data_IF_312031756978
#
_entry.id   IF_312031756978
#
_cell.length_a   1.000
_cell.length_b   1.000
_cell.length_c   1.000
_cell.angle_alpha   90.00
_cell.angle_beta   90.00
_cell.angle_gamma   90.00
#
_symmetry.space_group_name_H-M   'P 1'
#
loop_
_entity.id
_entity.type
_entity.pdbx_description
1 polymer ?
#
# COMPACT_ATOMS: atom_id res chain seq x y z
N UNK A 1 -41.35 35.12 -4.60
CA UNK A 1 -42.10 36.52 -4.76
C UNK A 1 -40.82 37.27 -5.72
N UNK A 2 -40.47 38.18 -6.14
CA UNK A 2 -40.20 39.29 -6.78
C UNK A 2 -39.54 39.11 -7.92
N UNK A 3 -39.88 39.04 -9.18
CA UNK A 3 -39.77 39.14 -10.53
C UNK A 3 -39.50 40.83 -10.61
N UNK A 4 -38.12 41.41 -11.46
CA UNK A 4 -38.35 42.70 -12.46
C UNK A 4 -37.62 42.47 -13.61
N UNK A 5 -37.50 42.64 -14.73
CA UNK A 5 -37.50 42.55 -15.81
C UNK A 5 -36.91 44.38 -16.03
N UNK A 6 -35.85 44.79 -16.48
CA UNK A 6 -35.76 45.70 -17.72
C UNK A 6 -34.71 45.22 -18.82
N UNK A 7 -35.66 45.79 -19.97
CA UNK A 7 -35.19 46.13 -21.43
C UNK A 7 -34.57 47.59 -21.58
N UNK A 8 -33.71 47.59 -22.37
CA UNK A 8 -32.92 47.97 -22.52
C UNK A 8 -32.20 48.62 -24.28
N UNK A 9 -32.83 48.54 -25.51
CA UNK A 9 -32.61 48.24 -26.63
C UNK A 9 -31.07 49.77 -27.11
N UNK A 10 -30.57 49.20 -27.26
CA UNK A 10 -29.38 50.79 -28.52
C UNK A 10 -28.93 49.94 -29.58
N UNK A 11 -29.35 50.22 -30.76
CA UNK A 11 -28.54 49.88 -31.82
C UNK A 11 -27.75 51.12 -32.64
N UNK A 12 -26.52 50.75 -32.59
CA UNK A 12 -25.97 51.65 -33.75
C UNK A 12 -24.75 50.86 -34.50
N UNK A 13 -24.52 51.13 -36.08
CA UNK A 13 -24.63 50.49 -37.89
C UNK A 13 -22.89 50.84 -37.56
N UNK A 14 -22.25 49.26 -37.72
CA UNK A 14 -21.66 49.38 -39.81
C UNK A 14 -19.74 50.59 -39.16
N UNK A 15 -18.80 49.84 -39.28
CA UNK A 15 -18.10 49.57 -40.27
C UNK A 15 -17.07 48.47 -40.19
N UNK A 16 -16.86 47.86 -41.50
CA UNK A 16 -16.23 46.84 -42.56
C UNK A 16 -15.05 47.94 -42.63
N UNK A 17 -13.63 46.75 -42.06
CA UNK A 17 -12.42 46.84 -42.76
C UNK A 17 -11.71 45.53 -42.87
N UNK A 18 -11.36 45.21 -44.03
CA UNK A 18 -10.90 43.65 -44.23
C UNK A 18 -9.41 43.54 -43.93
N UNK A 19 -9.36 41.90 -43.98
CA UNK A 19 -7.86 41.15 -43.94
C UNK A 19 -7.19 41.42 -42.78
N UNK A 20 -7.05 40.10 -42.15
CA UNK A 20 -6.02 39.19 -41.64
C UNK A 20 -6.14 37.70 -41.58
N UNK A 21 -5.57 37.31 -42.32
CA UNK A 21 -5.58 35.77 -42.31
C UNK A 21 -5.76 34.97 -40.97
N UNK A 22 -6.37 34.53 -41.06
CA UNK A 22 -6.53 33.54 -39.77
C UNK A 22 -6.44 32.10 -39.71
N UNK A 23 -4.95 31.74 -39.36
CA UNK A 23 -4.56 30.43 -38.93
C UNK A 23 -5.73 29.86 -38.52
N UNK A 24 -5.98 28.77 -38.96
CA UNK A 24 -6.74 27.80 -37.93
C UNK A 24 -6.33 27.37 -36.61
N UNK A 25 -7.12 27.43 -35.67
CA UNK A 25 -6.97 27.80 -34.26
C UNK A 25 -7.37 25.23 -34.29
N UNK A 26 -6.69 25.19 -33.86
CA UNK A 26 -6.67 23.24 -33.85
C UNK A 26 -7.36 23.16 -33.13
N UNK A 27 -8.54 23.44 -32.59
CA UNK A 27 -9.48 22.54 -31.68
C UNK A 27 -8.79 21.14 -31.19
N UNK A 28 -8.12 21.94 -29.94
CA UNK A 28 -7.92 20.65 -28.57
C UNK A 28 -8.32 19.67 -28.84
N UNK A 29 -8.82 19.03 -29.39
CA UNK A 29 -9.12 17.65 -29.19
C UNK A 29 -9.06 16.79 -27.91
N UNK A 30 -9.56 16.87 -27.12
CA UNK A 30 -9.24 16.30 -25.93
C UNK A 30 -8.67 14.69 -25.92
N UNK A 31 -7.66 14.93 -25.95
CA UNK A 31 -6.70 13.54 -26.05
C UNK A 31 -7.27 12.61 -24.26
N UNK A 32 -8.52 12.29 -24.00
CA UNK A 32 -8.80 12.01 -23.25
C UNK A 32 -9.63 10.21 -23.63
N UNK A 33 -9.02 9.66 -24.91
CA UNK A 33 -9.40 8.12 -25.42
C UNK A 33 -8.52 7.69 -25.68
N UNK A 34 -7.26 7.65 -25.77
CA UNK A 34 -6.25 7.24 -25.58
C UNK A 34 -5.18 6.82 -25.51
N UNK A 35 -5.37 5.15 -24.81
CA UNK A 35 -4.28 4.17 -24.56
C UNK A 35 -4.79 3.46 -23.46
N UNK A 36 -6.20 2.54 -24.18
CA UNK A 36 -6.34 1.42 -23.68
C UNK A 36 -5.00 0.95 -24.77
N UNK A 37 -3.82 0.50 -24.24
CA UNK A 37 -2.58 0.13 -24.97
C UNK A 37 -3.35 -1.52 -25.25
N UNK A 38 -2.90 -1.92 -26.77
CA UNK A 38 -3.20 -3.42 -27.14
C UNK A 38 -2.33 -3.83 -25.97
N UNK A 39 -3.40 -5.45 -26.28
CA UNK A 39 -2.78 -6.36 -25.06
C UNK A 39 -1.20 -6.25 -25.42
N UNK A 40 -0.22 -5.69 -24.56
CA UNK A 40 1.00 -6.51 -23.97
C UNK A 40 1.01 -7.56 -23.22
N UNK A 41 1.30 -9.08 -23.77
CA UNK A 41 1.23 -10.44 -23.06
C UNK A 41 2.02 -9.61 -21.91
N UNK A 42 0.69 -10.40 -21.00
CA UNK A 42 0.92 -10.47 -19.65
C UNK A 42 2.63 -10.92 -19.11
N UNK A 43 3.59 -9.78 -18.87
CA UNK A 43 4.99 -10.12 -18.35
C UNK A 43 4.47 -10.16 -16.47
N UNK A 44 5.22 -11.34 -16.20
CA UNK A 44 4.74 -11.71 -15.03
C UNK A 44 5.79 -10.89 -13.86
N UNK A 45 4.68 -9.60 -13.02
CA UNK A 45 5.48 -9.28 -12.41
C UNK A 45 6.37 -9.30 -11.59
N UNK A 46 7.10 -8.52 -10.63
CA UNK A 46 8.09 -9.37 -10.09
C UNK A 46 7.87 -8.82 -8.58
N UNK A 47 6.52 -7.91 -8.48
CA UNK A 47 5.83 -8.00 -7.04
C UNK A 47 4.49 -9.01 -7.20
N UNK A 48 3.67 -9.30 -6.04
CA UNK A 48 2.54 -9.94 -6.20
C UNK A 48 1.97 -8.91 -5.23
N UNK A 49 0.91 -8.13 -5.56
CA UNK A 49 0.15 -7.59 -4.54
C UNK A 49 -1.29 -8.28 -3.53
N UNK A 50 -0.69 -8.23 -2.53
CA UNK A 50 -1.65 -9.33 -1.86
C UNK A 50 -3.02 -8.65 -1.13
N UNK A 51 -4.16 -8.22 -1.50
CA UNK A 51 -4.90 -7.52 -0.64
C UNK A 51 -6.51 -8.72 0.34
N UNK A 52 -5.89 -8.85 1.36
CA UNK A 52 -7.01 -9.01 2.14
C UNK A 52 -7.94 -8.37 2.81
N UNK A 53 -9.62 -8.83 2.10
CA UNK A 53 -10.83 -8.23 2.41
C UNK A 53 -11.55 -8.72 3.09
N UNK A 54 -12.70 -8.02 4.12
CA UNK A 54 -13.82 -8.81 4.65
C UNK A 54 -15.16 -7.65 4.97
N UNK A 55 -15.63 -7.79 4.12
CA UNK A 55 -17.18 -7.07 4.33
C UNK A 55 -16.99 -5.24 3.89
N UNK A 56 -15.98 -4.98 3.08
CA UNK A 56 -15.33 -3.63 2.80
C UNK A 56 -15.15 -3.75 1.52
N UNK A 57 -16.71 -3.77 0.63
CA UNK A 57 -16.92 -3.60 -0.82
C UNK A 57 -16.49 -2.28 -1.16
N UNK A 58 -16.58 -0.90 -0.48
CA UNK A 58 -15.87 0.87 -1.03
C UNK A 58 -14.82 0.70 -0.85
N UNK A 59 -14.06 0.08 0.52
CA UNK A 59 -12.50 0.35 0.72
C UNK A 59 -11.67 -0.35 -0.31
N UNK A 60 -12.23 -1.72 -0.73
CA UNK A 60 -11.19 -2.45 -1.68
C UNK A 60 -11.25 -2.15 -2.72
N UNK A 61 -12.83 -1.06 -3.29
CA UNK A 61 -12.79 -0.69 -4.65
C UNK A 61 -11.63 0.31 -4.69
N UNK A 62 -11.67 1.78 -3.79
CA UNK A 62 -11.21 2.38 -3.41
C UNK A 62 -9.17 2.06 -3.44
N UNK A 63 -8.95 0.87 -2.76
CA UNK A 63 -8.00 0.44 -2.55
C UNK A 63 -7.31 -0.37 -4.20
N UNK A 64 -8.08 -0.37 -4.79
CA UNK A 64 -7.54 -1.40 -6.45
C UNK A 64 -8.01 -0.16 -6.80
N UNK A 65 -8.69 0.43 -7.42
CA UNK A 65 -8.68 2.37 -7.62
C UNK A 65 -6.91 2.67 -7.51
N UNK A 66 -6.23 2.94 -6.67
CA UNK A 66 -4.81 3.42 -6.20
C UNK A 66 -3.96 2.20 -6.78
N UNK A 67 -4.04 1.00 -6.79
CA UNK A 67 -3.34 -0.01 -7.62
C UNK A 67 -3.74 0.08 -9.19
N UNK A 68 -4.66 0.74 -9.46
CA UNK A 68 -4.69 0.87 -11.03
C UNK A 68 -4.48 2.10 -11.67
N UNK A 69 -3.76 2.98 -10.77
CA UNK A 69 -3.45 4.06 -10.94
C UNK A 69 -1.51 3.86 -11.00
N UNK A 70 -1.03 2.82 -10.79
CA UNK A 70 0.41 2.70 -10.44
C UNK A 70 0.61 2.36 -12.03
N UNK A 71 1.95 2.57 -12.57
CA UNK A 71 2.41 2.87 -13.80
C UNK A 71 3.37 1.55 -13.58
N UNK A 72 3.33 0.52 -12.55
CA UNK A 72 4.74 -0.39 -12.60
C UNK A 72 3.74 -1.82 -13.00
N UNK A 73 4.85 -2.88 -13.37
CA UNK A 73 4.10 -4.03 -13.28
C UNK A 73 4.42 -4.82 -12.04
N UNK A 74 3.27 -5.29 -11.97
CA UNK A 74 2.75 -6.20 -10.73
C UNK A 74 1.46 -6.98 -11.14
N UNK A 75 1.28 -8.47 -10.15
CA UNK A 75 0.44 -9.09 -10.21
C UNK A 75 -0.93 -8.71 -8.92
N UNK A 76 -2.06 -9.36 -9.12
CA UNK A 76 -3.07 -8.75 -7.47
C UNK A 76 -3.53 -9.88 -7.37
N UNK A 77 -3.64 -10.34 -6.08
CA UNK A 77 -4.62 -11.45 -5.35
C UNK A 77 -5.26 -10.45 -4.40
N UNK A 78 -6.44 -10.61 -4.70
CA UNK A 78 -7.70 -9.91 -3.87
C UNK A 78 -8.26 -11.60 -2.94
N UNK A 79 -7.96 -11.45 -1.83
CA UNK A 79 -8.75 -12.69 -0.74
C UNK A 79 -9.88 -12.63 0.16
N UNK A 80 -11.23 -12.43 -0.42
CA UNK A 80 -11.99 -12.41 0.69
C UNK A 80 -12.53 -13.57 1.43
N UNK A 81 -12.89 -12.83 2.77
CA UNK A 81 -13.37 -13.50 3.83
C UNK A 81 -14.88 -12.83 4.16
N UNK A 82 -15.34 -12.10 3.68
CA UNK A 82 -16.90 -11.96 3.90
C UNK A 82 -17.95 -12.47 4.04
N UNK A 83 -18.85 -12.16 4.94
CA UNK A 83 -19.98 -13.27 5.48
C UNK A 83 -21.14 -13.65 4.53
N UNK A 84 -21.75 -12.45 3.72
CA UNK A 84 -22.43 -12.44 2.64
C UNK A 84 -21.54 -12.73 0.58
N UNK A 85 -21.99 -11.80 -0.12
CA UNK A 85 -21.53 -12.01 -1.25
C UNK A 85 -19.79 -11.10 -0.73
N UNK A 86 -19.21 -11.49 -1.48
CA UNK A 86 -17.50 -10.99 -1.65
C UNK A 86 -17.94 -9.92 -2.13
N UNK A 87 -16.77 -9.22 -1.22
CA UNK A 87 -16.56 -7.34 -1.93
C UNK A 87 -16.22 -7.00 -2.70
N UNK A 88 -15.11 -8.09 -3.85
CA UNK A 88 -15.01 -7.87 -5.43
C UNK A 88 -15.82 -8.10 -6.05
N UNK A 89 -17.16 -8.88 -5.86
CA UNK A 89 -17.88 -8.88 -6.76
C UNK A 89 -18.78 -7.72 -7.06
N UNK A 90 -18.89 -6.72 -6.21
CA UNK A 90 -19.64 -5.66 -6.46
C UNK A 90 -19.01 -4.79 -7.18
N UNK A 91 -20.05 -4.04 -8.48
CA UNK A 91 -20.05 -3.65 -9.36
C UNK A 91 -18.70 -2.67 -9.90
N UNK A 92 -18.65 -1.85 -8.61
CA UNK A 92 -17.36 -0.73 -8.93
C UNK A 92 -16.08 -1.51 -8.86
N UNK A 93 -15.74 -2.87 -7.38
CA UNK A 93 -15.07 -3.38 -7.57
C UNK A 93 -14.75 -3.78 -8.43
N UNK A 94 -15.68 -4.70 -8.85
CA UNK A 94 -15.11 -5.98 -10.26
C UNK A 94 -14.76 -5.08 -11.81
N UNK A 95 -15.47 -3.46 -11.65
CA UNK A 95 -15.24 -2.69 -12.81
C UNK A 95 -13.79 -2.67 -12.76
N UNK A 96 -13.34 -2.00 -11.60
CA UNK A 96 -11.66 -1.64 -11.46
C UNK A 96 -10.96 -2.69 -12.02
N UNK A 97 -11.03 -4.11 -10.87
CA UNK A 97 -10.42 -5.55 -11.26
C UNK A 97 -10.08 -5.27 -12.73
N UNK A 98 -10.89 -5.46 -13.65
CA UNK A 98 -11.03 -5.35 -15.03
C UNK A 98 -10.26 -4.40 -15.90
N UNK A 99 -10.22 -3.23 -15.03
CA UNK A 99 -9.23 -2.10 -15.37
C UNK A 99 -8.03 -2.51 -15.10
N UNK A 100 -7.48 -3.09 -13.88
CA UNK A 100 -6.39 -3.32 -14.16
C UNK A 100 -5.95 -4.91 -14.89
N UNK A 101 -6.37 -5.70 -15.15
CA UNK A 101 -6.78 -6.67 -16.08
C UNK A 101 -5.97 -6.40 -17.36
N UNK A 102 -7.06 -5.18 -17.78
CA UNK A 102 -7.07 -4.37 -19.37
C UNK A 102 -5.95 -3.94 -19.38
N UNK A 103 -5.20 -3.67 -18.27
CA UNK A 103 -3.50 -2.87 -17.86
C UNK A 103 -2.58 -3.95 -18.01
N UNK A 104 -2.68 -5.40 -18.65
CA UNK A 104 -1.73 -6.03 -18.39
C UNK A 104 -1.44 -7.27 -17.24
N UNK A 105 -1.66 -6.33 -16.13
CA UNK A 105 -1.82 -7.63 -14.94
C UNK A 105 -2.39 -8.58 -14.34
N UNK A 106 -1.92 -9.82 -14.21
CA UNK A 106 -2.74 -10.89 -13.93
C UNK A 106 -3.55 -10.49 -12.58
N UNK A 107 -4.73 -10.77 -12.17
CA UNK A 107 -5.63 -10.21 -11.44
C UNK A 107 -6.29 -11.76 -10.96
N UNK A 108 -6.01 -12.08 -9.85
CA UNK A 108 -6.81 -13.05 -9.00
C UNK A 108 -7.95 -12.75 -8.41
N UNK A 109 -8.99 -13.09 -7.68
CA UNK A 109 -9.92 -13.48 -6.53
C UNK A 109 -10.18 -14.45 -6.19
N UNK A 110 -9.88 -14.57 -4.96
CA UNK A 110 -10.41 -15.96 -4.42
C UNK A 110 -11.15 -15.45 -3.10
N UNK A 111 -12.30 -16.35 -2.63
CA UNK A 111 -12.82 -16.32 -1.74
C UNK A 111 -12.08 -17.49 -0.60
N UNK A 112 -12.09 -17.06 0.51
CA UNK A 112 -11.04 -17.97 1.33
C UNK A 112 -11.79 -17.95 2.81
N UNK A 113 -12.47 -19.78 2.87
CA UNK A 113 -13.33 -19.85 4.04
C UNK A 113 -12.71 -21.28 4.36
N UNK A 114 -13.44 -21.40 5.35
CA UNK A 114 -14.09 -21.22 6.67
C UNK A 114 -12.79 -19.97 7.50
N UNK A 115 -12.79 -18.94 8.11
CA UNK A 115 -12.36 -18.03 8.31
C UNK A 115 -11.74 -18.83 9.49
N UNK A 116 -9.90 -18.61 9.65
CA UNK A 116 -9.32 -18.91 10.85
C UNK A 116 -8.71 -18.31 11.42
N UNK A 117 -8.75 -16.77 11.23
CA UNK A 117 -7.91 -15.72 11.60
C UNK A 117 -6.95 -15.17 10.33
N UNK A 118 -6.89 -14.13 10.98
CA UNK A 118 -5.81 -13.05 9.86
C UNK A 118 -4.72 -13.63 9.35
N UNK A 119 -4.00 -13.99 10.49
CA UNK A 119 -2.11 -14.83 10.23
C UNK A 119 -2.66 -15.88 9.38
N UNK A 120 -3.80 -17.12 9.12
CA UNK A 120 -3.68 -17.96 8.67
C UNK A 120 -4.16 -17.63 7.10
N UNK A 121 -4.87 -16.22 7.37
CA UNK A 121 -5.20 -15.49 5.48
C UNK A 121 -4.65 -15.20 4.85
N UNK A 122 -3.53 -14.49 5.83
CA UNK A 122 -1.86 -14.16 4.98
C UNK A 122 -1.17 -15.43 4.41
N UNK A 123 -1.22 -15.99 5.14
CA UNK A 123 -0.42 -17.56 5.07
C UNK A 123 -1.17 -18.00 4.12
N UNK A 124 -1.94 -18.27 3.67
CA UNK A 124 -2.70 -18.32 2.61
C UNK A 124 -2.47 -18.18 1.41
N UNK A 125 -2.88 -16.19 1.32
CA UNK A 125 -2.46 -15.44 0.31
C UNK A 125 -0.55 -15.79 -0.09
N UNK A 126 -0.13 -15.92 0.91
CA UNK A 126 1.02 -16.16 0.48
C UNK A 126 1.44 -17.24 -0.42
N UNK A 127 1.08 -18.25 0.18
CA UNK A 127 1.26 -19.75 -0.73
C UNK A 127 0.67 -19.74 -1.92
N UNK A 128 -0.14 -19.28 -2.64
CA UNK A 128 -1.09 -18.74 -3.36
C UNK A 128 -0.21 -17.67 -4.37
N UNK A 129 1.04 -17.11 -3.76
CA UNK A 129 1.55 -15.67 -4.62
C UNK A 129 2.84 -16.74 -5.22
N UNK A 130 3.52 -16.14 -5.95
CA UNK A 130 4.87 -16.72 -6.89
C UNK A 130 6.03 -15.71 -7.27
N UNK A 131 5.96 -14.40 -6.90
CA UNK A 131 6.28 -13.45 -7.14
C UNK A 131 7.64 -13.17 -5.96
N UNK A 132 9.18 -13.12 -6.48
CA UNK A 132 10.06 -12.63 -5.37
C UNK A 132 9.74 -11.91 -4.71
N UNK A 133 8.80 -11.12 -4.79
CA UNK A 133 8.17 -10.11 -3.75
C UNK A 133 6.97 -9.81 -3.48
N UNK A 134 6.37 -9.71 -2.08
CA UNK A 134 5.47 -10.34 -1.75
C UNK A 134 4.67 -8.82 -1.04
N UNK A 135 3.27 -7.98 -1.64
CA UNK A 135 3.16 -6.98 -1.05
C UNK A 135 1.61 -6.70 0.02
N UNK A 136 2.02 -6.84 0.89
CA UNK A 136 0.66 -7.35 1.33
C UNK A 136 0.26 -5.84 1.76
N UNK A 137 -0.79 -5.04 1.41
CA UNK A 137 -1.87 -4.11 1.21
C UNK A 137 -3.06 -4.11 1.48
N UNK A 138 -3.42 -3.76 2.62
CA UNK A 138 -4.82 -3.93 3.31
C UNK A 138 -5.71 -2.81 2.66
N UNK A 139 -7.40 -3.36 2.42
CA UNK A 139 -8.22 -3.47 1.44
C UNK A 139 -8.72 -1.69 1.91
N UNK A 140 -8.14 -0.99 2.99
CA UNK A 140 -8.39 0.14 3.43
C UNK A 140 -7.52 1.89 3.30
N UNK A 141 -6.44 0.62 1.89
CA UNK A 141 -5.25 1.53 1.67
C UNK A 141 -5.40 2.19 0.17
N UNK A 142 -5.51 3.76 0.08
CA UNK A 142 -4.99 3.80 -1.09
C UNK A 142 -3.70 4.01 -1.50
N UNK A 143 -3.05 4.14 -2.57
CA UNK A 143 -2.17 4.13 -2.97
C UNK A 143 -1.46 5.27 -3.93
N UNK A 144 -1.12 6.58 -3.91
CA UNK A 144 -0.92 7.21 -4.67
C UNK A 144 0.22 6.66 -5.93
N UNK A 145 0.50 7.12 -7.25
CA UNK A 145 1.41 6.72 -8.27
C UNK A 145 2.44 7.03 -7.75
N UNK A 146 2.87 5.38 -8.28
CA UNK A 146 4.65 5.31 -8.37
C UNK A 146 4.69 4.76 -6.74
N UNK A 147 3.91 4.14 -5.55
CA UNK A 147 4.42 3.43 -4.44
C UNK A 147 4.87 2.37 -4.62
N UNK A 148 4.14 1.46 -5.60
CA UNK A 148 4.74 0.10 -5.24
C UNK A 148 6.05 0.15 -6.34
N UNK A 149 7.03 0.85 -7.50
CA UNK A 149 7.81 0.99 -7.95
C UNK A 149 8.88 1.49 -6.91
N UNK A 150 8.19 2.29 -5.91
CA UNK A 150 9.40 2.89 -5.27
C UNK A 150 9.92 2.04 -3.80
N UNK A 151 8.67 1.66 -3.81
CA UNK A 151 8.90 -0.04 -2.50
C UNK A 151 9.75 -1.45 -3.19
N UNK A 152 9.37 -1.28 -4.25
CA UNK A 152 10.25 -2.23 -5.07
C UNK A 152 12.15 -1.85 -5.31
N UNK A 153 12.18 -0.56 -5.75
CA UNK A 153 13.48 0.07 -5.53
C UNK A 153 14.43 -0.14 -5.07
N UNK A 154 13.44 0.04 -3.87
CA UNK A 154 13.98 0.52 -1.95
C UNK A 154 14.24 -0.95 -1.56
N UNK A 155 13.50 -1.95 -1.77
CA UNK A 155 13.97 -3.41 -1.39
C UNK A 155 15.09 -3.83 -1.98
N UNK A 156 15.24 -3.52 -3.28
CA UNK A 156 16.29 -3.70 -4.09
C UNK A 156 17.80 -3.41 -3.78
N UNK A 157 17.47 -1.69 -3.55
CA UNK A 157 18.96 -1.00 -3.51
C UNK A 157 19.19 -1.38 -2.14
N UNK A 158 18.62 -1.51 -0.77
CA UNK A 158 18.56 -1.61 0.42
C UNK A 158 19.20 -3.40 0.47
N UNK A 159 18.74 -4.13 -0.19
CA UNK A 159 19.10 -5.30 -0.15
C UNK A 159 18.59 -6.18 1.19
N UNK A 160 17.39 -5.42 1.68
CA UNK A 160 16.68 -5.57 3.18
C UNK A 160 15.57 -7.02 3.00
N UNK A 161 14.93 -7.61 4.12
CA UNK A 161 14.27 -8.11 4.41
C UNK A 161 12.53 -7.97 4.18
N UNK A 162 12.64 -6.32 4.33
CA UNK A 162 11.39 -5.72 4.05
C UNK A 162 11.40 -4.46 4.02
N UNK A 163 10.57 -3.82 3.21
CA UNK A 163 10.34 -1.82 2.92
C UNK A 163 8.82 -2.02 3.19
N UNK A 164 8.54 -1.09 3.88
CA UNK A 164 6.59 0.02 4.29
C UNK A 164 7.13 0.96 4.17
N UNK A 165 5.73 1.50 3.78
CA UNK A 165 4.84 2.72 2.92
C UNK A 165 4.04 3.03 4.69
N UNK A 166 4.45 3.73 5.48
CA UNK A 166 3.47 3.67 6.87
C UNK A 166 2.51 4.53 5.99
N UNK A 167 1.07 4.35 6.91
CA UNK A 167 -0.15 4.77 6.21
C UNK A 167 -0.44 6.34 6.79
N UNK A 168 -0.58 7.07 6.18
CA UNK A 168 -1.14 8.53 6.17
C UNK A 168 -2.96 8.75 6.27
N UNK A 169 -3.40 8.99 7.86
CA UNK A 169 -4.51 9.75 8.09
C UNK A 169 -4.81 10.84 7.00
N UNK A 170 -5.77 11.39 6.86
CA UNK A 170 -6.19 12.43 5.93
C UNK A 170 -6.57 13.51 6.81
N UNK A 171 -7.53 13.03 8.18
CA UNK A 171 -7.87 13.68 9.20
C UNK A 171 -6.90 14.37 10.06
N UNK A 172 -5.68 13.60 10.43
CA UNK A 172 -4.61 13.77 11.01
C UNK A 172 -3.16 14.89 9.98
N UNK A 173 -3.70 15.19 8.98
CA UNK A 173 -2.84 15.99 8.08
C UNK A 173 -2.21 17.42 8.69
N UNK A 174 -3.26 18.04 9.39
CA UNK A 174 -2.45 18.76 10.42
C UNK A 174 -2.58 18.58 11.91
N UNK A 175 -2.23 17.68 12.41
CA UNK A 175 -2.11 17.29 14.21
C UNK A 175 -0.29 16.58 14.08
N UNK A 176 -0.21 17.81 14.53
CA UNK A 176 1.48 17.47 15.20
C UNK A 176 2.08 17.01 16.14
N UNK A 177 2.78 16.19 15.96
CA UNK A 177 3.01 15.23 17.40
C UNK A 177 4.82 15.06 17.36
N UNK A 178 5.23 16.55 18.02
CA UNK A 178 7.00 16.24 18.01
C UNK A 178 7.66 14.96 18.73
N UNK A 179 7.17 14.97 19.89
CA UNK A 179 7.49 13.60 20.62
C UNK A 179 7.61 12.31 20.05
N UNK A 180 6.70 12.39 19.00
CA UNK A 180 6.54 10.97 18.60
C UNK A 180 6.95 10.79 17.31
N UNK A 181 7.99 12.13 16.73
CA UNK A 181 8.53 12.00 15.09
C UNK A 181 10.14 12.14 16.17
N UNK A 182 10.97 12.13 17.62
CA UNK A 182 11.59 12.22 18.12
C UNK A 182 12.79 10.83 17.87
N UNK A 183 11.81 9.61 17.78
CA UNK A 183 13.14 8.41 17.65
C UNK A 183 13.26 8.29 15.92
N UNK A 184 13.31 9.34 15.17
CA UNK A 184 13.09 8.88 13.82
C UNK A 184 14.62 8.83 13.27
N UNK A 185 15.41 7.46 12.84
CA UNK A 185 16.73 7.49 12.48
C UNK A 185 16.80 7.06 10.86
N UNK A 186 17.34 7.88 10.12
CA UNK A 186 17.77 7.79 9.12
C UNK A 186 18.70 6.47 8.94
N UNK A 187 18.28 5.64 7.72
CA UNK A 187 19.28 4.41 7.55
C UNK A 187 20.55 5.04 6.70
N UNK A 188 21.91 4.86 6.88
CA UNK A 188 23.04 5.24 6.14
C UNK A 188 23.25 4.59 5.14
N UNK A 189 22.62 3.60 4.59
CA UNK A 189 22.87 2.58 3.75
C UNK A 189 21.80 1.22 4.00
N UNK A 190 22.55 -0.26 3.61
CA UNK A 190 21.64 -1.55 3.98
C UNK A 190 20.86 -1.70 5.30
N UNK A 191 20.20 -1.78 5.65
CA UNK A 191 19.47 -1.98 7.07
C UNK A 191 20.27 -3.46 7.36
N UNK A 192 20.62 -3.13 8.63
CA UNK A 192 21.17 -4.35 9.58
C UNK A 192 20.01 -4.97 10.23
N UNK A 193 19.99 -6.22 10.37
CA UNK A 193 19.34 -7.26 11.39
C UNK A 193 19.20 -6.47 12.50
N UNK A 194 17.76 -6.51 13.30
CA UNK A 194 17.46 -5.81 14.48
C UNK A 194 16.53 -6.25 14.93
N UNK A 195 16.84 -6.66 16.32
CA UNK A 195 15.83 -7.10 17.45
C UNK A 195 14.94 -5.87 17.79
N UNK A 196 13.77 -6.02 17.89
CA UNK A 196 12.58 -4.90 18.29
C UNK A 196 11.93 -5.36 19.41
N UNK A 197 12.50 -5.30 20.37
CA UNK A 197 12.04 -5.26 22.10
C UNK A 197 11.12 -4.56 22.26
N UNK A 198 10.06 -4.85 23.17
CA UNK A 198 9.36 -3.40 24.01
C UNK A 198 9.75 -2.61 24.74
N UNK A 199 11.11 -3.02 25.44
CA UNK A 199 11.58 -2.67 27.01
C UNK A 199 12.66 -1.47 25.69
N UNK A 200 13.36 -1.85 25.03
CA UNK A 200 14.45 -0.92 24.02
C UNK A 200 13.63 0.17 23.45
N UNK A 201 14.60 1.21 23.34
CA UNK A 201 14.45 2.42 22.59
C UNK A 201 14.24 2.15 21.14
N UNK A 202 14.44 0.62 20.39
CA UNK A 202 13.91 0.77 19.29
C UNK A 202 11.93 0.77 18.80
N UNK A 203 11.90 0.02 20.04
CA UNK A 203 10.20 0.17 20.09
C UNK A 203 9.75 1.09 19.87
N UNK A 204 9.99 2.08 20.41
CA UNK A 204 9.38 3.59 20.61
C UNK A 204 9.60 3.83 19.41
N UNK A 205 10.19 3.46 18.08
CA UNK A 205 10.07 3.69 16.24
C UNK A 205 8.57 3.77 16.19
N UNK A 206 7.63 2.71 16.86
CA UNK A 206 6.20 2.40 16.60
C UNK A 206 5.59 3.84 16.66
N UNK A 207 5.37 4.99 17.16
CA UNK A 207 4.69 6.37 17.28
C UNK A 207 5.76 7.22 15.89
N UNK A 208 6.45 6.74 14.88
CA UNK A 208 6.62 7.16 13.50
C UNK A 208 5.34 6.97 12.92
N UNK A 209 4.25 5.68 12.86
CA UNK A 209 3.99 5.01 11.83
C UNK A 209 2.47 5.87 12.66
N UNK A 210 2.06 6.72 13.37
CA UNK A 210 0.71 7.29 13.71
C UNK A 210 0.36 7.91 12.41
N UNK A 211 -0.84 7.56 12.39
CA UNK A 211 -1.21 8.15 10.98
C UNK A 211 -1.16 10.09 10.78
N UNK A 212 -0.76 10.74 11.61
CA UNK A 212 -0.46 11.80 11.92
C UNK A 212 0.94 12.16 11.22
N UNK A 213 1.88 11.51 11.18
CA UNK A 213 2.97 11.37 10.89
C UNK A 213 3.93 11.22 10.01
N UNK A 214 3.29 10.49 8.91
CA UNK A 214 4.28 10.36 7.54
C UNK A 214 4.99 11.89 6.75
N UNK A 215 3.47 12.28 6.46
CA UNK A 215 3.53 13.78 5.55
C UNK A 215 4.06 14.54 6.62
N UNK A 216 4.60 14.29 8.22
CA UNK A 216 5.48 15.67 8.84
C UNK A 216 7.32 14.89 8.68
N UNK A 217 7.28 13.56 8.91
CA UNK A 217 8.07 13.33 8.38
C UNK A 217 9.12 13.29 6.88
N UNK A 218 8.14 13.10 6.31
CA UNK A 218 8.32 13.61 4.77
C UNK A 218 9.21 14.45 4.94
N UNK A 219 8.33 15.92 4.87
CA UNK A 219 8.53 17.20 4.74
C UNK A 219 9.56 17.70 5.65
N UNK A 220 9.89 16.98 6.81
CA UNK A 220 11.08 17.19 7.98
C UNK A 220 12.51 16.60 7.12
N UNK A 221 12.34 15.41 6.65
CA UNK A 221 13.85 14.65 6.40
C UNK A 221 13.51 14.71 5.00
N UNK A 222 12.94 14.54 3.95
CA UNK A 222 13.21 14.10 2.53
C UNK A 222 13.95 15.81 2.06
N UNK A 223 14.84 15.50 0.91
CA UNK A 223 15.53 16.32 0.81
C UNK A 223 15.17 16.84 -0.56
N UNK A 224 15.39 18.24 -1.03
CA UNK A 224 15.36 18.65 -2.32
C UNK A 224 15.49 17.37 -3.92
N UNK A 225 15.08 17.03 -4.80
CA UNK A 225 15.76 15.98 -5.63
C UNK A 225 15.76 14.51 -5.28
N UNK A 226 15.59 14.24 -3.92
CA UNK A 226 15.39 12.91 -3.39
C UNK A 226 14.27 12.62 -3.50
N UNK A 227 14.09 11.05 -4.32
CA UNK A 227 13.18 10.24 -4.64
C UNK A 227 12.66 9.42 -3.13
N UNK A 228 13.22 8.70 -3.11
CA UNK A 228 13.05 8.61 -1.43
C UNK A 228 14.26 8.42 -0.77
N UNK A 229 13.65 8.27 0.86
CA UNK A 229 14.77 8.16 1.92
C UNK A 229 14.07 6.73 2.60
N UNK A 230 15.05 5.83 3.18
CA UNK A 230 15.04 4.94 4.17
C UNK A 230 15.17 5.49 5.65
N UNK A 231 14.07 4.82 6.36
CA UNK A 231 14.29 5.42 8.19
C UNK A 231 14.58 3.86 8.44
N UNK A 232 14.88 3.97 10.08
CA UNK A 232 14.75 2.65 10.86
C UNK A 232 12.90 2.83 11.44
N UNK A 233 12.32 1.67 11.50
CA UNK A 233 11.16 1.25 12.03
C UNK A 233 11.54 0.14 13.14
N UNK A 234 9.90 0.09 14.22
CA UNK A 234 9.67 -0.64 14.72
C UNK A 234 8.79 -2.08 13.93
N UNK A 235 7.63 -1.35 13.59
CA UNK A 235 7.10 -2.14 11.96
C UNK A 235 6.52 -0.85 11.61
N UNK A 236 5.47 -1.38 10.11
CA UNK A 236 4.88 0.00 9.57
C UNK A 236 3.32 -1.53 9.05
N UNK A 237 1.95 -0.64 9.26
CA UNK A 237 0.66 -1.21 8.96
C UNK A 237 0.48 -1.05 8.04
N UNK A 238 -0.53 -1.80 7.34
CA UNK A 238 -1.13 -1.42 6.04
C UNK A 238 -0.61 -1.44 4.74
N UNK A 239 0.94 -1.20 4.63
CA UNK A 239 1.31 -1.83 3.18
C UNK A 239 3.06 -1.61 3.50
N UNK A 240 3.30 -3.27 3.25
CA UNK A 240 4.57 -3.63 3.49
C UNK A 240 4.97 -4.81 2.33
N UNK A 241 5.96 -4.22 1.85
CA UNK A 241 6.52 -5.28 0.55
C UNK A 241 7.96 -6.05 1.20
N UNK A 242 7.70 -7.22 1.18
CA UNK A 242 8.89 -8.23 1.88
C UNK A 242 9.37 -9.08 0.47
N UNK A 243 10.81 -9.44 0.68
CA UNK A 243 11.36 -10.70 0.06
C UNK A 243 11.07 -11.59 -0.04
N UNK A 244 10.47 -12.11 -0.28
CA UNK A 244 9.32 -13.66 -0.64
C UNK A 244 10.25 -14.74 0.58
N UNK A 245 12.27 -14.69 -0.19
CA UNK A 245 12.63 -16.12 0.21
C UNK A 245 13.01 -15.66 1.84
N UNK A 246 13.35 -14.04 2.14
CA UNK A 246 13.25 -14.05 3.37
C UNK A 246 12.40 -13.90 4.53
N UNK A 247 11.04 -13.81 3.69
CA UNK A 247 9.68 -13.96 4.66
C UNK A 247 9.38 -15.51 5.09
N UNK A 248 9.69 -15.90 3.58
CA UNK A 248 9.80 -18.22 3.83
C UNK A 248 10.95 -18.47 4.51
N UNK A 249 11.68 -17.98 4.55
CA UNK A 249 12.70 -18.80 5.48
C UNK A 249 12.76 -18.44 7.30
N UNK A 250 12.25 -17.12 7.53
CA UNK A 250 11.46 -17.26 9.01
C UNK A 250 10.75 -17.71 9.43
N UNK A 251 9.30 -18.62 8.28
CA UNK A 251 8.48 -18.95 8.15
C UNK A 251 6.88 -18.65 7.93
N UNK A 252 7.34 -17.08 7.63
CA UNK A 252 5.95 -16.64 6.88
C UNK A 252 5.03 -16.06 8.21
N UNK A 253 4.02 -16.54 7.81
CA UNK A 253 2.46 -16.42 8.82
C UNK A 253 1.96 -18.03 9.18
N UNK A 254 3.25 -19.30 8.52
CA UNK A 254 2.77 -20.20 9.24
C UNK A 254 2.95 -20.41 10.83
N UNK A 255 2.97 -19.96 11.68
CA UNK A 255 2.43 -19.91 13.41
C UNK A 255 1.18 -19.64 13.27
N UNK A 256 0.03 -19.52 12.42
CA UNK A 256 -1.19 -19.57 12.61
C UNK A 256 -1.77 -20.03 13.26
N UNK A 257 -1.26 -21.85 13.77
CA UNK A 257 -2.27 -22.66 14.02
C UNK A 257 -1.91 -22.67 15.17
N UNK A 258 -0.97 -21.65 16.00
CA UNK A 258 -0.90 -21.56 17.38
C UNK A 258 -1.67 -20.31 17.94
N UNK A 259 -2.31 -19.75 17.08
CA UNK A 259 -3.10 -18.41 17.65
C UNK A 259 -4.49 -18.88 17.40
N UNK A 260 -5.77 -18.33 18.63
CA UNK A 260 -6.97 -18.24 18.42
C UNK A 260 -7.56 -17.90 17.06
N UNK A 261 -8.71 -18.01 16.61
CA UNK A 261 -9.12 -17.72 15.15
C UNK A 261 -9.12 -15.68 15.49
N UNK A 262 -9.31 -15.29 17.00
CA UNK A 262 -8.97 -13.84 16.60
C UNK A 262 -8.16 -13.51 17.65
N UNK A 263 -7.54 -12.38 16.42
CA UNK A 263 -5.91 -11.78 17.09
C UNK A 263 -5.62 -10.95 16.55
N UNK A 264 -4.35 -10.26 16.70
CA UNK A 264 -3.68 -9.15 15.97
C UNK A 264 -2.55 -9.22 16.17
N UNK A 265 -1.75 -8.34 15.22
CA UNK A 265 -0.32 -8.20 15.20
C UNK A 265 0.22 -9.06 14.77
N UNK A 266 0.12 -10.04 13.56
CA UNK A 266 0.42 -10.87 13.56
C UNK A 266 1.45 -10.43 12.42
N UNK A 267 0.93 -9.17 11.77
CA UNK A 267 1.94 -9.22 10.51
C UNK A 267 3.20 -7.94 11.57
N UNK A 268 2.96 -7.76 12.13
CA UNK A 268 3.77 -7.26 13.24
C UNK A 268 5.08 -8.01 14.03
N UNK A 269 4.58 -9.76 14.47
CA UNK A 269 5.22 -10.70 14.36
C UNK A 269 5.92 -11.07 13.33
N UNK A 270 5.88 -11.29 11.76
CA UNK A 270 6.51 -11.85 10.74
C UNK A 270 7.53 -10.52 10.34
N UNK A 271 6.98 -9.23 10.63
CA UNK A 271 8.12 -8.21 10.20
C UNK A 271 8.97 -8.07 11.21
N UNK A 272 8.57 -8.25 12.56
CA UNK A 272 10.29 -8.80 13.16
C UNK A 272 10.60 -10.05 13.04
N UNK A 273 10.13 -11.25 12.53
CA UNK A 273 10.65 -11.80 12.36
C UNK A 273 12.15 -11.68 11.13
N UNK A 274 11.23 -11.08 10.36
CA UNK A 274 11.85 -10.38 9.23
C UNK A 274 13.01 -9.68 9.17
N UNK A 275 13.20 -8.44 10.08
CA UNK A 275 13.98 -7.25 10.50
C UNK A 275 14.95 -8.16 11.31
N UNK A 276 14.42 -9.09 12.63
CA UNK A 276 15.67 -10.12 13.55
C UNK A 276 16.70 -10.78 12.20
N UNK A 277 16.71 -11.23 10.79
CA UNK A 277 17.31 -11.90 10.10
C UNK A 277 18.02 -10.86 8.78
N UNK A 278 16.98 -10.28 8.65
CA UNK A 278 17.74 -9.46 7.17
C UNK A 278 17.24 -7.81 7.48
N UNK A 279 17.20 -7.47 8.36
CA UNK A 279 16.54 -5.93 8.51
C UNK A 279 15.13 -5.66 7.62
N UNK A 280 15.27 -4.05 7.95
CA UNK A 280 13.85 -3.69 7.41
C UNK A 280 13.75 -1.82 7.27
N UNK A 281 13.19 -1.69 6.84
CA UNK A 281 12.98 0.35 6.78
C UNK A 281 11.71 0.69 6.54
N UNK A 282 11.14 1.80 6.78
CA UNK A 282 10.14 2.45 6.94
C UNK A 282 10.63 3.78 4.97
N UNK A 283 9.73 4.13 4.14
CA UNK A 283 10.34 4.39 3.19
C UNK A 283 9.30 5.97 3.18
N UNK A 284 10.13 7.49 2.96
CA UNK A 284 9.38 8.32 2.84
C UNK A 284 9.67 9.17 1.47
N UNK A 285 8.74 9.62 0.41
CA UNK A 285 7.67 9.96 0.58
C UNK A 285 6.84 8.43 1.27
N UNK A 286 5.99 8.31 2.07
CA UNK A 286 5.32 7.12 1.62
C UNK A 286 4.12 6.67 0.80
N UNK A 287 3.77 7.88 0.69
CA UNK A 287 2.27 7.70 -0.71
C UNK A 287 1.11 6.82 -0.34
N UNK A 288 1.03 6.04 0.24
CA UNK A 288 -0.49 5.34 1.39
C UNK A 288 -0.71 6.07 2.20
N UNK A 289 -1.97 5.95 1.86
CA UNK A 289 -2.88 7.07 2.61
C UNK A 289 -4.39 5.75 3.21
N UNK A 290 -4.44 6.03 4.25
CA UNK A 290 -5.41 5.45 4.94
C UNK A 290 -6.90 5.84 5.10
N UNK A 291 -7.85 4.91 4.47
CA UNK A 291 -9.50 5.68 4.25
C UNK A 291 -10.07 5.73 5.07
N UNK A 292 -9.34 5.52 6.48
CA UNK A 292 -10.11 5.75 8.30
C UNK A 292 -10.86 4.86 8.35
N UNK A 293 -11.17 3.68 7.82
CA UNK A 293 -12.71 3.03 8.42
C UNK A 293 -12.72 2.16 9.85
N UNK A 294 -13.47 1.77 10.07
CA UNK A 294 -13.87 1.41 11.34
C UNK A 294 -12.69 -0.20 11.02
N UNK A 295 -11.59 -0.61 12.58
CA UNK A 295 -11.39 -1.70 11.94
C UNK A 295 -12.24 -2.86 12.03
N UNK A 296 -11.38 -4.46 11.02
CA UNK A 296 -12.29 -5.20 11.32
C UNK A 296 -11.81 -6.56 12.41
N UNK A 297 -11.03 -5.75 13.11
CA UNK A 297 -10.31 -6.73 14.26
C UNK A 297 -10.93 -5.43 15.58
N UNK A 298 -12.09 -5.79 16.15
CA UNK A 298 -12.25 -4.97 17.38
C UNK A 298 -11.82 -5.55 18.28
N UNK A 299 -11.61 -6.67 18.64
CA UNK A 299 -11.20 -7.15 19.51
C UNK A 299 -9.25 -7.34 19.63
N UNK A 300 -8.58 -7.31 19.91
CA UNK A 300 -7.18 -6.60 19.99
C UNK A 300 -6.75 -7.42 21.39
N UNK A 301 -7.01 -8.18 22.18
CA UNK A 301 -7.05 -9.12 23.59
C UNK A 301 -5.62 -9.73 23.24
N UNK A 302 -5.74 -10.58 22.55
CA UNK A 302 -4.74 -11.84 22.29
C UNK A 302 -3.40 -11.03 21.13
N UNK A 303 -2.48 -10.37 21.26
CA UNK A 303 -1.46 -10.13 20.19
C UNK A 303 -0.60 -11.34 20.06
N UNK A 304 -0.51 -11.55 18.41
CA UNK A 304 0.49 -12.42 18.58
C UNK A 304 1.89 -12.93 19.26
N UNK A 305 2.59 -11.62 19.16
CA UNK A 305 3.57 -11.23 19.69
C UNK A 305 4.06 -12.05 21.11
N UNK A 306 2.98 -11.70 21.75
CA UNK A 306 2.60 -11.63 23.01
C UNK A 306 2.60 -13.38 23.50
N UNK A 307 1.59 -13.71 22.63
CA UNK A 307 1.54 -15.53 22.77
C UNK A 307 2.76 -16.03 22.58
N UNK A 308 3.44 -15.86 21.12
CA UNK A 308 4.34 -16.92 20.21
C UNK A 308 5.75 -16.40 20.75
N UNK A 309 6.14 -15.15 21.34
CA UNK A 309 7.23 -14.53 21.47
C UNK A 309 8.34 -13.91 19.82
N UNK A 310 9.35 -13.81 19.79
CA UNK A 310 10.26 -13.44 18.55
C UNK A 310 10.67 -14.89 17.90
N UNK A 311 10.82 -15.55 18.73
CA UNK A 311 12.03 -16.56 18.28
C UNK A 311 11.11 -17.96 17.46
N UNK A 312 11.56 -18.28 15.84
CA UNK A 312 10.44 -18.73 15.06
C UNK A 312 10.59 -20.37 15.66
N UNK A 313 9.43 -20.93 15.53
CA UNK A 313 8.75 -22.77 16.32
C UNK A 313 10.06 -23.54 15.52
N UNK A 314 10.46 -22.86 13.94
CA UNK A 314 11.28 -24.60 13.14
C UNK A 314 12.94 -23.84 13.00
N UNK A 315 13.67 -24.61 12.93
CA UNK A 315 15.30 -24.17 12.41
C UNK A 315 15.01 -22.86 11.17
N UNK A 316 15.33 -21.83 11.08
CA UNK A 316 15.74 -21.16 9.79
C UNK A 316 16.44 -21.41 8.82
N UNK A 317 15.49 -21.71 7.90
CA UNK A 317 16.65 -21.79 6.61
C UNK A 317 17.52 -21.17 5.74
N UNK A 318 18.58 -21.78 5.70
CA UNK A 318 19.87 -20.83 4.97
C UNK A 318 18.98 -19.80 3.94
N UNK A 319 19.08 -18.46 4.04
CA UNK A 319 19.18 -17.52 2.77
C UNK A 319 19.90 -17.54 2.27
N UNK A 320 19.49 -18.13 0.28
CA UNK A 320 20.47 -18.16 -0.45
C UNK A 320 21.01 -16.89 -1.19
N UNK A 321 22.56 -16.37 -1.18
CA UNK A 321 22.76 -15.08 -1.55
C UNK A 321 22.25 -14.82 -2.85
N UNK A 322 21.52 -13.76 -3.44
CA UNK A 322 21.41 -14.13 -4.49
C UNK A 322 22.76 -13.51 -6.13
N UNK A 323 22.53 -13.93 -6.62
CA UNK A 323 24.09 -13.50 -8.05
C UNK A 323 24.41 -11.95 -8.13
#
# INVERSE_FOLDING_TARGET
MWHRRVEGRARTSLRRTESGARRPVESGRMRAAASIRARREPRRGLVDVLVPTRNRPVELAATIAGLAAQDYPFDVLVSDQSDGRASYDTPTAAALLRVLAQSGRRVRTQRHLPRRGLAEHRAAMLAASTAPFALFCDDDVWLEAGVVERLHEAIVELGCGLVGAAVQGMSHLHDHRPAELEPFERWPGRPEPELIEPERQAWRRWTLHNAANPSHLARRHLRPGERWLAYKIAWVGGCVLYDRAVLDAVGGFGFWPQLPAVHCGEDVLAQHRVMARAGGAGILPSGAVHLESCTTVPDRSVQARTVLGLEPSLPLAPVRSRP
#
